data_IF_219124685544
#
_entry.id   IF_219124685544
#
_cell.length_a   1.000
_cell.length_b   1.000
_cell.length_c   1.000
_cell.angle_alpha   90.00
_cell.angle_beta   90.00
_cell.angle_gamma   90.00
#
_symmetry.space_group_name_H-M   'P 1'
#
loop_
_entity.id
_entity.type
_entity.pdbx_description
1 polymer ?
#
# COMPACT_ATOMS: atom_id res chain seq x y z
N UNK A 1 6.73 4.27 9.46
CA UNK A 1 5.47 2.71 9.41
C UNK A 1 5.26 2.81 10.39
N UNK A 2 3.55 2.75 10.27
CA UNK A 2 3.14 1.79 9.54
C UNK A 2 1.89 2.27 8.58
N UNK A 3 1.84 2.51 7.57
CA UNK A 3 1.30 2.95 6.47
C UNK A 3 0.12 1.79 5.67
N UNK A 4 0.42 0.71 6.73
CA UNK A 4 -0.86 -0.84 6.81
C UNK A 4 -1.07 -1.00 7.56
N UNK A 5 -2.70 -1.18 7.59
CA UNK A 5 -3.55 -1.69 8.24
C UNK A 5 -3.00 -3.39 8.64
N UNK A 6 -2.04 -3.84 8.23
CA UNK A 6 -1.47 -5.47 7.78
C UNK A 6 -0.68 -5.54 9.42
N UNK A 7 0.33 -4.88 9.22
CA UNK A 7 0.98 -4.53 10.04
C UNK A 7 0.85 -4.71 11.36
N UNK A 8 2.19 -5.77 12.04
CA UNK A 8 1.55 -5.82 13.85
C UNK A 8 1.27 -4.51 14.33
N UNK A 9 0.71 -4.70 15.44
CA UNK A 9 0.24 -3.80 16.03
C UNK A 9 1.21 -3.33 17.47
N UNK A 10 1.69 -2.20 17.95
CA UNK A 10 3.04 -2.70 19.62
C UNK A 10 2.19 -3.40 20.15
N UNK A 11 1.04 -3.82 20.65
CA UNK A 11 0.81 -4.42 21.79
C UNK A 11 1.05 -6.47 20.92
N UNK A 12 1.13 -6.51 19.42
CA UNK A 12 1.34 -7.72 19.53
C UNK A 12 3.11 -7.99 18.85
N UNK A 13 3.43 -7.16 18.73
CA UNK A 13 5.20 -7.08 18.82
C UNK A 13 5.39 -7.07 20.07
N UNK A 14 5.14 -6.49 21.11
CA UNK A 14 5.33 -6.99 22.48
C UNK A 14 4.58 -8.16 23.35
N UNK A 15 3.84 -8.61 22.58
CA UNK A 15 3.07 -9.96 23.03
C UNK A 15 2.22 -9.81 24.28
N UNK A 16 1.49 -8.82 24.19
CA UNK A 16 0.90 -8.34 25.10
C UNK A 16 -0.59 -7.99 24.72
N UNK A 17 -1.94 -8.49 24.77
CA UNK A 17 -3.12 -7.57 24.93
C UNK A 17 -3.07 -5.94 24.91
N UNK A 18 -3.99 -5.43 23.99
CA UNK A 18 -4.58 -4.26 24.39
C UNK A 18 -4.53 -3.71 25.57
N UNK A 19 -5.24 -4.75 26.44
CA UNK A 19 -5.81 -4.08 27.91
C UNK A 19 -4.83 -4.64 28.86
N UNK A 20 -3.73 -4.72 28.84
CA UNK A 20 -2.82 -5.12 29.38
C UNK A 20 -2.39 -3.84 30.49
N UNK A 21 -2.15 -4.05 32.02
CA UNK A 21 -1.96 -3.22 32.73
C UNK A 21 -0.40 -2.67 32.26
N UNK A 22 -0.02 -1.58 32.55
CA UNK A 22 1.43 -0.61 32.84
C UNK A 22 2.54 -1.76 33.42
N UNK A 23 2.55 -2.41 34.11
CA UNK A 23 3.12 -3.47 34.90
C UNK A 23 3.64 -4.44 33.72
N UNK A 24 2.53 -5.30 33.56
CA UNK A 24 2.85 -6.61 32.27
C UNK A 24 3.37 -5.91 31.00
N UNK A 25 3.00 -4.67 30.63
CA UNK A 25 3.61 -3.97 29.28
C UNK A 25 4.84 -3.55 29.17
N UNK A 26 5.63 -3.15 30.86
CA UNK A 26 6.62 -2.89 31.01
C UNK A 26 7.63 -4.15 31.39
N UNK A 27 7.20 -5.31 31.65
CA UNK A 27 7.49 -6.57 31.79
C UNK A 27 8.15 -7.33 30.15
N UNK A 28 6.69 -6.98 29.76
CA UNK A 28 6.77 -7.50 28.18
C UNK A 28 8.15 -7.00 27.69
N UNK A 29 8.18 -5.50 27.18
CA UNK A 29 8.72 -4.86 26.65
C UNK A 29 10.40 -5.35 27.01
N UNK A 30 10.88 -5.37 28.50
CA UNK A 30 11.98 -5.88 28.75
C UNK A 30 12.60 -7.39 28.25
N UNK A 31 11.50 -8.20 28.47
CA UNK A 31 11.58 -9.38 27.79
C UNK A 31 11.48 -10.22 25.79
N UNK A 32 10.78 -8.92 25.68
CA UNK A 32 10.98 -8.88 24.16
C UNK A 32 12.46 -7.95 23.49
N UNK A 33 12.93 -6.83 24.21
CA UNK A 33 13.74 -6.08 23.51
C UNK A 33 15.46 -7.30 24.59
N UNK A 34 15.32 -8.25 25.06
CA UNK A 34 16.21 -9.07 25.81
C UNK A 34 16.25 -10.39 24.63
N UNK A 35 15.33 -10.77 24.07
CA UNK A 35 14.94 -11.90 23.52
C UNK A 35 15.58 -11.41 21.84
N UNK A 36 15.25 -10.23 21.42
CA UNK A 36 15.83 -9.73 20.20
C UNK A 36 16.66 -8.98 19.86
N UNK A 37 17.51 -8.84 20.97
CA UNK A 37 18.91 -8.05 20.99
C UNK A 37 19.60 -8.54 20.06
N UNK A 38 20.67 -8.10 19.00
CA UNK A 38 21.81 -8.36 18.02
C UNK A 38 22.64 -9.09 18.89
N UNK A 39 23.42 -8.65 20.02
CA UNK A 39 24.71 -9.26 20.80
C UNK A 39 24.08 -10.71 21.98
N UNK A 40 22.94 -10.99 21.70
CA UNK A 40 22.09 -12.14 22.19
C UNK A 40 22.11 -12.89 21.51
N UNK A 41 22.61 -12.81 19.84
CA UNK A 41 21.87 -13.59 19.05
C UNK A 41 20.51 -13.50 17.94
N UNK A 42 19.60 -12.49 18.38
CA UNK A 42 18.27 -12.52 18.38
C UNK A 42 18.71 -11.33 16.88
N UNK A 43 17.23 -11.09 16.28
CA UNK A 43 17.45 -10.21 14.87
C UNK A 43 17.10 -8.71 14.76
N UNK A 44 18.17 -8.14 14.76
CA UNK A 44 18.06 -6.74 14.56
C UNK A 44 16.97 -6.19 13.94
N UNK A 45 16.31 -6.70 13.21
CA UNK A 45 15.01 -6.11 12.72
C UNK A 45 14.06 -5.94 13.66
N UNK A 46 13.97 -7.44 14.25
CA UNK A 46 13.28 -7.67 15.59
C UNK A 46 13.31 -6.57 16.48
N UNK A 47 14.05 -6.19 16.93
CA UNK A 47 14.64 -5.27 18.08
C UNK A 47 14.25 -4.12 17.95
N UNK A 48 14.74 -3.56 16.50
CA UNK A 48 14.10 -2.03 16.33
C UNK A 48 12.31 -2.07 16.16
N UNK A 49 11.72 -2.56 15.58
CA UNK A 49 10.60 -3.40 15.90
C UNK A 49 10.08 -3.13 17.24
N UNK A 50 10.64 -4.11 18.26
CA UNK A 50 10.10 -3.63 19.77
C UNK A 50 10.49 -2.55 20.27
N UNK A 51 12.02 -1.83 20.02
CA UNK A 51 12.09 -0.30 20.16
C UNK A 51 10.48 0.68 19.94
N UNK A 52 10.33 0.83 18.43
CA UNK A 52 9.29 1.99 18.12
C UNK A 52 8.10 1.02 18.79
N UNK A 53 7.78 -0.20 19.24
CA UNK A 53 6.18 -0.79 19.92
C UNK A 53 6.50 0.41 21.34
N UNK A 54 7.65 0.48 21.41
CA UNK A 54 7.93 0.57 23.31
C UNK A 54 7.65 2.41 23.08
N UNK A 55 8.25 3.39 21.91
CA UNK A 55 7.98 4.53 21.72
C UNK A 55 6.48 4.79 21.91
N UNK A 56 5.73 3.74 21.30
CA UNK A 56 4.19 4.33 21.06
C UNK A 56 3.75 3.93 21.91
N UNK A 57 3.53 3.04 22.78
CA UNK A 57 2.75 2.34 23.66
C UNK A 57 3.79 2.49 25.39
N UNK A 58 4.82 2.66 25.38
CA UNK A 58 5.79 2.20 26.85
C UNK A 58 5.14 3.47 27.85
N UNK A 59 4.68 4.29 27.45
CA UNK A 59 4.20 5.96 28.86
C UNK A 59 2.67 5.84 28.11
N UNK A 60 1.80 6.22 29.60
CA UNK A 60 0.84 6.21 29.45
C UNK A 60 -0.15 7.19 28.40
N UNK A 61 0.91 8.08 27.89
CA UNK A 61 0.40 9.58 27.37
C UNK A 61 0.44 8.57 25.77
N UNK A 62 1.15 8.32 25.38
CA UNK A 62 1.87 7.57 24.16
C UNK A 62 0.99 6.97 23.99
N UNK A 63 0.55 5.84 25.34
CA UNK A 63 -0.37 4.68 24.65
C UNK A 63 -1.90 5.39 25.05
N UNK A 64 -2.74 6.15 25.51
CA UNK A 64 -3.69 7.10 25.30
C UNK A 64 -3.42 7.49 24.20
N UNK A 65 -2.94 7.90 23.22
CA UNK A 65 -2.48 8.86 21.85
C UNK A 65 -2.64 7.58 20.88
N UNK A 66 -1.59 6.34 20.92
CA UNK A 66 -2.37 5.58 20.23
C UNK A 66 -4.06 5.12 20.01
N UNK A 67 -4.20 4.63 21.25
CA UNK A 67 -5.22 3.72 21.39
C UNK A 67 -6.64 4.79 21.30
N UNK A 68 -6.58 5.81 21.23
CA UNK A 68 -7.32 6.96 20.69
C UNK A 68 -7.88 7.44 19.19
N UNK A 69 -6.48 6.59 18.73
CA UNK A 69 -7.13 6.20 17.37
C UNK A 69 -6.89 8.13 16.39
N UNK A 70 -5.48 8.76 16.62
CA UNK A 70 -5.64 9.83 16.14
C UNK A 70 -6.23 10.59 15.42
N UNK A 71 -7.67 11.34 15.91
CA UNK A 71 -8.75 11.58 15.10
C UNK A 71 -8.55 12.51 13.56
N UNK A 72 -7.34 12.79 13.41
CA UNK A 72 -6.76 13.34 12.56
C UNK A 72 -5.86 13.94 12.14
N UNK A 73 -5.45 13.14 11.17
CA UNK A 73 -4.33 12.70 10.22
C UNK A 73 -4.57 12.03 9.02
N UNK A 74 -5.60 11.54 8.59
CA UNK A 74 -6.18 11.49 7.03
C UNK A 74 -7.13 12.52 6.33
N UNK A 75 -6.42 13.84 5.79
CA UNK A 75 -6.79 14.62 5.28
C UNK A 75 -7.00 16.05 5.90
N UNK A 76 -5.31 16.41 5.48
CA UNK A 76 -5.15 17.89 5.24
C UNK A 76 -3.53 17.47 5.02
N UNK A 77 -2.93 17.92 3.97
CA UNK A 77 -1.37 18.43 3.41
C UNK A 77 -1.71 19.83 4.27
N UNK A 78 -0.59 20.03 5.07
CA UNK A 78 -0.15 21.44 5.51
C UNK A 78 0.07 21.56 7.23
N UNK A 79 1.31 22.08 7.42
CA UNK A 79 1.97 22.87 8.39
C UNK A 79 1.76 22.38 9.89
N UNK A 80 3.04 22.28 10.61
CA UNK A 80 3.01 22.88 11.80
C UNK A 80 3.62 23.87 12.19
N UNK A 81 3.58 24.52 13.81
CA UNK A 81 3.49 25.60 13.99
C UNK A 81 5.04 25.76 14.35
N UNK A 82 6.04 26.54 14.23
CA UNK A 82 7.34 27.10 14.66
C UNK A 82 7.44 28.64 14.23
N UNK A 83 7.30 29.41 15.45
CA UNK A 83 7.03 30.79 15.54
C UNK A 83 8.87 31.69 15.78
N UNK A 84 9.34 31.67 15.18
CA UNK A 84 10.38 32.94 15.62
C UNK A 84 10.63 33.92 14.73
N UNK A 85 9.79 35.17 15.76
CA UNK A 85 10.13 36.66 15.33
C UNK A 85 11.60 37.13 14.60
N UNK A 86 11.42 37.96 13.72
CA UNK A 86 12.53 38.40 12.97
C UNK A 86 11.84 39.58 12.00
N UNK A 87 12.40 41.13 12.43
CA UNK A 87 11.65 42.18 11.39
C UNK A 87 12.29 42.44 10.29
N UNK A 88 11.25 43.23 9.76
CA UNK A 88 12.00 44.64 8.98
C UNK A 88 12.04 44.23 7.28
N UNK A 89 11.25 45.38 6.10
CA UNK A 89 11.74 45.48 5.19
C UNK A 89 10.46 46.07 4.41
N UNK A 90 10.23 46.93 4.46
CA UNK A 90 9.11 47.39 3.12
C UNK A 90 9.55 47.73 2.21
N UNK A 91 8.81 47.42 0.98
CA UNK A 91 8.49 48.50 -0.40
C UNK A 91 7.49 47.60 -1.74
N UNK A 92 6.62 48.30 -1.23
CA UNK A 92 6.18 48.63 -3.11
C UNK A 92 5.95 47.71 -4.00
N UNK A 93 4.91 47.47 -4.64
CA UNK A 93 4.53 48.13 -6.02
C UNK A 93 2.82 47.82 -6.34
N UNK A 94 1.86 48.62 -6.81
CA UNK A 94 0.79 49.20 -6.75
C UNK A 94 0.25 48.36 -8.70
N UNK A 95 -0.76 48.22 -8.10
CA UNK A 95 -1.24 48.00 -9.55
C UNK A 95 -3.25 47.46 -9.60
N UNK A 96 -3.80 48.84 -9.35
CA UNK A 96 -4.98 49.46 -9.45
C UNK A 96 -5.80 48.63 -10.37
N UNK A 97 -6.95 48.28 -10.08
CA UNK A 97 -8.14 48.19 -11.43
C UNK A 97 -9.57 48.41 -10.33
N UNK A 98 -10.21 49.11 -10.94
CA UNK A 98 -11.58 49.50 -10.02
C UNK A 98 -13.30 48.90 -9.99
N UNK A 99 -13.59 48.64 -9.50
CA UNK A 99 -15.03 48.11 -9.32
C UNK A 99 -15.92 47.68 -8.28
N UNK A 100 -16.33 49.04 -8.05
CA UNK A 100 -17.31 48.73 -6.75
C UNK A 100 -17.97 47.88 -5.53
N UNK A 101 -18.30 48.55 -4.22
CA UNK A 101 -18.29 47.53 -3.18
C UNK A 101 -19.50 46.71 -3.49
N UNK A 102 -19.99 45.39 -2.79
CA UNK A 102 -21.02 44.69 -2.60
C UNK A 102 -20.85 44.06 -1.08
N UNK A 103 -21.44 44.31 -0.05
CA UNK A 103 -21.57 44.20 1.38
C UNK A 103 -22.06 42.82 1.19
N UNK A 104 -21.60 41.58 1.84
CA UNK A 104 -21.90 40.56 2.12
C UNK A 104 -20.81 39.53 2.13
N UNK A 105 -20.28 39.23 3.57
CA UNK A 105 -19.63 38.00 4.14
C UNK A 105 -18.13 37.55 3.44
N UNK A 106 -17.21 38.04 4.18
CA UNK A 106 -16.01 37.47 4.37
C UNK A 106 -16.02 36.08 4.74
N UNK A 107 -16.38 35.07 3.88
CA UNK A 107 -16.28 33.70 3.51
C UNK A 107 -14.99 33.21 3.77
N UNK A 108 -13.93 33.24 3.96
CA UNK A 108 -12.20 32.76 3.69
C UNK A 108 -12.96 31.30 2.72
N UNK A 109 -13.13 30.95 1.53
CA UNK A 109 -13.04 29.95 0.70
C UNK A 109 -11.54 29.32 1.09
N UNK A 110 -11.46 28.53 1.22
CA UNK A 110 -9.68 27.59 0.82
C UNK A 110 -9.78 27.55 -0.54
N UNK A 111 -8.40 28.02 -1.24
CA UNK A 111 -8.60 27.84 -2.35
C UNK A 111 -8.95 26.24 -3.00
N UNK A 112 -9.62 26.21 -3.70
CA UNK A 112 -10.37 24.76 -4.27
C UNK A 112 -8.82 24.13 -5.16
N UNK A 113 -8.49 22.99 -4.38
CA UNK A 113 -7.35 22.23 -4.94
C UNK A 113 -7.57 21.95 -6.40
N UNK A 114 -6.62 22.56 -6.75
CA UNK A 114 -6.19 22.93 -8.07
C UNK A 114 -6.45 21.66 -9.36
N UNK A 115 -7.29 21.12 -9.78
CA UNK A 115 -7.52 19.93 -10.36
C UNK A 115 -6.40 19.95 -11.18
N UNK A 116 -5.73 18.83 -10.68
CA UNK A 116 -4.25 18.28 -11.54
C UNK A 116 -4.76 18.21 -13.08
N UNK A 117 -4.36 18.91 -14.14
CA UNK A 117 -4.48 18.63 -15.06
C UNK A 117 -3.39 17.95 -16.30
N UNK A 118 -2.68 17.45 -15.03
CA UNK A 118 -1.50 16.50 -15.99
C UNK A 118 -1.86 15.20 -16.66
N UNK A 119 -1.63 14.65 -17.62
CA UNK A 119 -2.09 13.83 -18.56
C UNK A 119 -1.99 12.56 -18.01
N UNK A 120 -3.41 11.67 -17.48
CA UNK A 120 -2.84 10.56 -16.44
C UNK A 120 -2.81 8.95 -17.10
N UNK A 121 -2.50 8.11 -17.05
CA UNK A 121 -2.71 7.10 -17.42
C UNK A 121 -4.65 6.71 -18.22
N UNK A 122 -4.23 5.80 -18.92
CA UNK A 122 -5.80 5.07 -19.51
C UNK A 122 -5.86 4.26 -18.34
N UNK A 123 -7.48 4.04 -17.45
CA UNK A 123 -7.36 2.84 -16.67
C UNK A 123 -8.43 2.38 -16.70
N UNK A 124 -8.98 0.96 -16.46
CA UNK A 124 -10.12 0.00 -16.97
C UNK A 124 -9.99 -0.51 -15.76
N UNK A 125 -11.69 -0.94 -15.11
CA UNK A 125 -11.83 -1.59 -13.95
C UNK A 125 -11.62 -0.86 -12.82
N UNK A 126 -11.97 -1.27 -11.43
CA UNK A 126 -12.14 -1.23 -10.14
C UNK A 126 -10.99 -1.42 -9.48
N UNK A 127 -9.90 -0.75 -9.30
CA UNK A 127 -8.64 -1.11 -8.35
C UNK A 127 -9.30 -1.32 -6.88
N UNK A 128 -8.67 -2.19 -6.62
CA UNK A 128 -8.94 -2.83 -4.79
C UNK A 128 -10.92 -3.17 -4.95
N UNK A 129 -11.61 -3.10 -5.74
CA UNK A 129 -13.14 -3.26 -5.41
C UNK A 129 -13.49 -4.40 -4.76
N UNK A 130 -13.14 -5.50 -5.36
CA UNK A 130 -13.52 -7.25 -5.11
C UNK A 130 -12.16 -7.08 -3.72
N UNK A 131 -11.30 -6.56 -3.17
CA UNK A 131 -10.36 -6.76 -2.34
C UNK A 131 -11.07 -6.19 -1.24
N UNK A 132 -11.73 -4.73 -1.18
CA UNK A 132 -12.55 -4.14 -0.56
C UNK A 132 -14.11 -4.93 0.07
N UNK A 133 -14.34 -5.79 -1.29
CA UNK A 133 -15.70 -6.40 -0.93
C UNK A 133 -15.45 -7.61 -0.24
N UNK A 134 -14.57 -7.88 -0.26
CA UNK A 134 -13.86 -9.09 0.63
C UNK A 134 -14.05 -9.08 2.07
N UNK A 135 -13.19 -7.43 2.00
CA UNK A 135 -12.65 -6.96 3.46
C UNK A 135 -14.03 -6.61 3.96
N UNK A 136 -15.20 -5.67 3.78
CA UNK A 136 -16.17 -5.55 4.09
C UNK A 136 -17.17 -6.82 4.44
N UNK A 137 -17.26 -7.77 4.14
CA UNK A 137 -17.89 -9.00 4.15
C UNK A 137 -17.04 -9.52 5.36
N UNK A 138 -15.92 -9.60 5.38
CA UNK A 138 -15.16 -10.73 6.55
C UNK A 138 -15.54 -9.56 7.66
N UNK A 139 -15.13 -8.13 7.82
CA UNK A 139 -15.52 -7.25 9.22
C UNK A 139 -16.97 -7.36 9.45
N UNK A 140 -17.63 -7.32 8.64
CA UNK A 140 -19.18 -7.54 9.09
C UNK A 140 -19.51 -8.93 9.80
N UNK A 141 -18.60 -10.12 9.21
CA UNK A 141 -19.23 -11.29 10.00
C UNK A 141 -18.22 -11.11 11.22
N UNK A 142 -17.11 -10.47 11.13
CA UNK A 142 -16.49 -10.75 12.45
C UNK A 142 -17.19 -9.91 13.59
N UNK A 143 -17.74 -8.16 13.15
CA UNK A 143 -18.26 -7.76 14.08
C UNK A 143 -19.72 -8.01 14.61
N UNK A 144 -20.15 -8.56 13.87
CA UNK A 144 -21.42 -9.30 13.88
C UNK A 144 -22.57 -8.81 12.89
N UNK A 145 -23.33 -9.61 12.70
CA UNK A 145 -24.43 -9.64 11.47
C UNK A 145 -25.60 -8.42 11.88
N UNK A 146 -25.73 -8.10 13.04
CA UNK A 146 -26.82 -7.30 13.69
C UNK A 146 -26.03 -6.27 14.27
N UNK A 147 -25.44 -5.87 14.25
CA UNK A 147 -24.83 -4.51 14.54
C UNK A 147 -23.98 -3.53 13.41
N UNK A 148 -24.95 -2.23 13.07
CA UNK A 148 -24.24 -1.27 12.27
C UNK A 148 -23.23 -0.77 12.40
N UNK A 149 -22.20 -1.21 11.66
CA UNK A 149 -20.62 -0.75 11.17
C UNK A 149 -20.99 0.90 10.88
N UNK A 150 -20.85 1.75 11.58
CA UNK A 150 -20.75 3.70 11.12
C UNK A 150 -19.52 3.99 10.25
N UNK A 151 -18.83 3.03 10.33
CA UNK A 151 -17.37 3.57 9.74
C UNK A 151 -16.68 2.13 9.49
N UNK A 152 -16.90 1.72 8.61
CA UNK A 152 -16.05 0.04 8.33
C UNK A 152 -14.30 0.42 8.43
N UNK A 153 -14.11 1.98 8.11
CA UNK A 153 -12.26 2.33 7.77
C UNK A 153 -12.04 2.67 9.27
N UNK A 154 -12.70 2.50 10.38
CA UNK A 154 -11.95 3.65 11.54
C UNK A 154 -10.84 2.70 12.28
N UNK A 155 -9.86 3.54 12.29
CA UNK A 155 -8.83 3.17 12.30
C UNK A 155 -8.68 2.09 14.19
N UNK A 156 -9.29 2.43 14.98
CA UNK A 156 -9.71 1.76 15.97
C UNK A 156 -10.29 0.62 15.70
N UNK A 157 -11.50 0.55 15.07
CA UNK A 157 -12.08 -0.62 14.96
C UNK A 157 -11.12 -1.56 14.20
N UNK A 158 -10.33 -1.21 12.75
CA UNK A 158 -9.51 -2.06 12.27
C UNK A 158 -8.03 -2.47 12.85
N UNK A 159 -7.88 -1.76 13.93
CA UNK A 159 -6.57 -2.15 14.44
C UNK A 159 -7.28 -3.54 15.80
N UNK A 160 -8.15 -3.26 16.23
CA UNK A 160 -9.50 -4.00 16.68
C UNK A 160 -9.44 -5.76 16.32
N UNK A 161 -9.33 -5.48 14.83
CA UNK A 161 -9.71 -6.63 13.89
C UNK A 161 -8.52 -7.93 13.79
N UNK A 162 -9.53 -8.84 13.92
CA UNK A 162 -8.18 -10.07 13.70
C UNK A 162 -6.76 -9.82 12.51
N UNK A 163 -5.90 -10.32 13.08
CA UNK A 163 -5.17 -10.04 12.17
C UNK A 163 -5.17 -10.44 10.45
N UNK A 164 -6.15 -11.79 10.17
CA UNK A 164 -6.58 -12.18 9.08
C UNK A 164 -7.28 -10.72 8.38
N UNK A 165 -8.20 -10.37 9.16
CA UNK A 165 -8.57 -9.12 8.24
C UNK A 165 -8.25 -8.00 8.30
N UNK A 166 -7.31 -7.58 8.80
CA UNK A 166 -6.76 -6.46 8.76
C UNK A 166 -5.72 -6.73 7.30
N UNK A 167 -4.87 -7.79 7.36
CA UNK A 167 -4.77 -8.20 5.81
C UNK A 167 -5.13 -8.20 4.71
N UNK A 168 -6.63 -8.08 4.42
CA UNK A 168 -7.38 -7.85 3.59
C UNK A 168 -7.21 -6.64 3.30
N UNK A 169 -8.14 -5.49 4.50
CA UNK A 169 -7.90 -4.31 4.11
C UNK A 169 -6.62 -3.90 3.75
N UNK A 170 -5.39 -4.33 4.02
CA UNK A 170 -3.85 -4.12 3.93
C UNK A 170 -3.53 -4.59 2.48
N UNK A 171 -4.19 -5.57 1.89
CA UNK A 171 -4.21 -5.90 0.20
C UNK A 171 -5.09 -5.25 -0.62
N UNK A 172 -5.93 -4.92 0.38
CA UNK A 172 -6.74 -3.75 -0.77
C UNK A 172 -6.31 -2.31 -1.01
N UNK A 173 -5.79 -2.08 0.47
CA UNK A 173 -5.05 -0.49 -0.04
C UNK A 173 -4.04 -0.81 -0.69
N UNK A 174 -3.17 -1.57 -0.78
CA UNK A 174 -1.43 -2.18 -1.74
C UNK A 174 -1.78 -1.76 -3.10
N UNK A 175 -3.07 -2.82 -3.29
CA UNK A 175 -4.03 -2.68 -4.80
C UNK A 175 -4.03 -1.23 -5.71
N UNK A 176 -4.84 -0.48 -4.69
CA UNK A 176 -5.03 0.77 -5.08
C UNK A 176 -3.48 1.69 -4.94
N UNK A 177 -3.00 2.09 -3.63
CA UNK A 177 -1.35 2.95 -3.75
C UNK A 177 -0.79 2.10 -4.76
N UNK A 178 -0.65 0.97 -5.56
CA UNK A 178 -0.16 0.72 -6.65
C UNK A 178 -0.85 1.48 -8.36
N UNK A 179 -2.19 1.41 -7.84
CA UNK A 179 -3.23 1.50 -9.11
C UNK A 179 -3.07 3.33 -9.28
N UNK A 180 -2.73 3.76 -7.99
CA UNK A 180 -2.59 5.39 -7.34
C UNK A 180 -0.88 6.06 -8.62
N UNK A 181 0.20 4.92 -8.24
CA UNK A 181 1.31 4.95 -8.51
C UNK A 181 1.05 5.46 -10.60
N UNK A 182 0.75 4.21 -11.26
CA UNK A 182 0.18 3.69 -12.53
C UNK A 182 -0.40 4.95 -13.18
N UNK A 183 -1.22 4.90 -12.49
CA UNK A 183 -2.21 6.18 -12.73
C UNK A 183 -1.14 7.84 -13.15
N UNK A 184 -0.52 7.62 -12.45
CA UNK A 184 0.09 9.18 -12.54
C UNK A 184 1.70 9.01 -13.07
N UNK A 185 1.61 8.31 -14.18
CA UNK A 185 2.60 7.66 -14.88
C UNK A 185 2.23 8.24 -16.45
N UNK A 186 0.95 8.91 -16.54
CA UNK A 186 0.61 9.58 -17.92
C UNK A 186 0.41 8.56 -18.81
N UNK A 187 0.07 9.61 -19.88
CA UNK A 187 -0.73 9.02 -21.37
C UNK A 187 0.12 7.78 -22.06
N UNK A 188 1.56 7.60 -21.58
CA UNK A 188 2.23 6.67 -22.42
C UNK A 188 1.31 4.96 -21.96
N UNK A 189 0.83 4.93 -20.88
CA UNK A 189 0.39 4.05 -19.79
C UNK A 189 -0.87 3.60 -19.91
N UNK A 190 -1.00 2.40 -19.68
CA UNK A 190 -2.28 1.58 -20.09
C UNK A 190 -2.41 0.74 -19.10
N UNK A 191 -3.69 0.93 -18.14
CA UNK A 191 -3.66 -0.35 -17.31
C UNK A 191 -5.32 -0.60 -16.54
N UNK A 192 -5.60 -2.32 -16.63
CA UNK A 192 -6.52 -3.25 -16.57
C UNK A 192 -6.74 -3.12 -14.81
N UNK A 193 -7.26 -3.40 -14.37
CA UNK A 193 -7.16 -3.49 -13.40
C UNK A 193 -8.36 -4.83 -12.82
N UNK A 194 -8.20 -5.27 -11.50
CA UNK A 194 -9.69 -6.39 -10.97
C UNK A 194 -9.51 -7.48 -12.58
N UNK A 195 -8.69 -8.11 -12.82
CA UNK A 195 -8.64 -8.68 -14.16
C UNK A 195 -9.30 -10.46 -14.00
N UNK A 196 -10.46 -11.10 -14.33
CA UNK A 196 -10.62 -12.14 -14.16
C UNK A 196 -9.83 -13.77 -14.28
N UNK A 197 -9.10 -14.09 -13.55
CA UNK A 197 -8.20 -15.41 -13.78
C UNK A 197 -9.07 -16.58 -13.52
N UNK A 198 -10.46 -16.42 -13.57
CA UNK A 198 -11.26 -17.86 -13.26
C UNK A 198 -10.78 -18.40 -12.22
N UNK A 199 -10.64 -20.09 -12.20
CA UNK A 199 -10.14 -20.46 -11.47
C UNK A 199 -8.95 -20.29 -10.08
N UNK A 200 -7.97 -19.52 -10.83
CA UNK A 200 -7.08 -18.48 -10.30
C UNK A 200 -7.43 -17.16 -9.51
N UNK A 201 -8.48 -17.18 -9.80
CA UNK A 201 -9.10 -16.14 -8.55
C UNK A 201 -9.08 -14.76 -10.10
N UNK A 202 -8.69 -13.28 -9.39
CA UNK A 202 -7.92 -12.45 -9.91
C UNK A 202 -6.69 -12.38 -10.38
N UNK A 203 -6.37 -11.28 -10.97
CA UNK A 203 -4.77 -10.49 -11.23
C UNK A 203 -5.23 -9.09 -11.56
N UNK A 204 -4.85 -8.44 -10.35
CA UNK A 204 -4.88 -7.03 -9.43
C UNK A 204 -4.35 -6.01 -10.94
N UNK A 205 -3.68 -6.11 -11.47
CA UNK A 205 -3.10 -5.52 -12.44
C UNK A 205 -2.87 -6.22 -13.69
N UNK A 206 -3.10 -5.56 -14.75
CA UNK A 206 -2.41 -5.63 -16.38
C UNK A 206 -1.92 -4.26 -16.70
N UNK A 207 -0.78 -3.86 -16.68
CA UNK A 207 0.00 -2.71 -16.95
C UNK A 207 0.75 -2.71 -18.13
N UNK A 208 0.39 -1.93 -19.17
CA UNK A 208 0.85 -1.48 -20.58
C UNK A 208 1.49 -0.20 -20.63
N UNK A 209 3.31 -0.41 -20.92
CA UNK A 209 3.83 0.34 -20.86
C UNK A 209 5.01 0.29 -22.17
N UNK A 210 5.68 1.69 -22.81
CA UNK A 210 6.39 1.38 -23.82
C UNK A 210 7.34 0.46 -23.56
N UNK A 211 7.93 0.05 -22.32
CA UNK A 211 8.95 -1.17 -21.83
C UNK A 211 8.00 -2.13 -22.17
N UNK A 212 6.50 -2.49 -22.00
CA UNK A 212 6.21 -4.00 -21.79
C UNK A 212 5.07 -4.13 -21.57
N UNK A 213 4.41 -5.28 -21.45
CA UNK A 213 2.96 -5.53 -20.54
C UNK A 213 3.16 -6.86 -19.22
N UNK A 214 3.11 -5.49 -18.25
CA UNK A 214 3.54 -5.95 -17.01
C UNK A 214 2.04 -7.00 -16.39
N UNK A 215 2.06 -8.36 -15.69
CA UNK A 215 0.94 -8.79 -15.22
C UNK A 215 1.70 -8.14 -13.47
N UNK A 216 0.65 -7.66 -12.46
CA UNK A 216 1.40 -6.51 -10.66
C UNK A 216 0.17 -7.67 -10.07
N UNK A 217 0.94 -7.93 -9.41
CA UNK A 217 -0.17 -8.58 -7.95
C UNK A 217 0.38 -7.27 -6.74
N UNK A 218 -0.36 -6.99 -5.90
CA UNK A 218 -0.08 -5.77 -4.81
C UNK A 218 -0.38 -6.82 -3.57
N UNK A 219 0.68 -7.14 -3.10
CA UNK A 219 0.52 -7.83 -1.41
C UNK A 219 1.33 -7.16 -0.36
N UNK A 220 0.55 -7.11 0.94
CA UNK A 220 0.67 -6.83 2.22
C UNK A 220 0.72 -7.65 3.21
N UNK A 221 1.88 -8.36 3.60
CA UNK A 221 1.56 -9.23 4.82
C UNK A 221 1.61 -8.74 6.24
N UNK A 222 2.19 -7.37 6.50
CA UNK A 222 2.26 -7.00 7.43
C UNK A 222 3.56 -6.86 8.35
N UNK A 223 4.42 -7.90 7.39
CA UNK A 223 5.84 -8.08 7.60
C UNK A 223 6.45 -8.01 7.07
N UNK A 224 8.18 -8.01 7.93
CA UNK A 224 9.51 -8.21 6.45
C UNK A 224 9.01 -10.23 5.67
N UNK A 225 9.64 -10.16 4.69
CA UNK A 225 9.62 -11.35 3.77
C UNK A 225 10.93 -11.14 2.90
N UNK A 226 11.49 -12.63 2.39
CA UNK A 226 12.29 -13.13 1.82
C UNK A 226 12.40 -13.90 0.81
N UNK A 227 12.64 -13.75 -0.29
CA UNK A 227 12.63 -14.82 -1.42
C UNK A 227 13.50 -15.83 -1.01
N UNK A 228 12.70 -17.48 -1.00
CA UNK A 228 13.36 -18.76 -0.47
C UNK A 228 12.77 -19.52 -1.56
N UNK A 229 13.55 -20.58 -1.92
CA UNK A 229 13.19 -21.52 -3.09
C UNK A 229 12.62 -21.35 -4.07
N UNK A 230 12.80 -20.05 -4.72
CA UNK A 230 11.83 -19.21 -6.13
C UNK A 230 10.43 -18.79 -5.43
N UNK A 231 10.29 -18.69 -4.51
CA UNK A 231 9.03 -18.03 -4.32
C UNK A 231 8.68 -17.45 -2.62
N UNK A 232 7.90 -16.61 -2.36
CA UNK A 232 7.85 -15.85 -0.38
C UNK A 232 8.22 -16.48 0.52
N UNK A 233 9.06 -16.22 1.06
CA UNK A 233 8.96 -16.80 2.81
C UNK A 233 8.89 -15.60 3.55
N UNK A 234 7.98 -15.78 5.01
CA UNK A 234 7.65 -14.81 5.97
C UNK A 234 6.73 -15.06 7.33
N UNK A 235 7.25 -14.68 8.10
CA UNK A 235 6.45 -14.94 9.55
C UNK A 235 4.85 -14.97 9.13
N UNK A 236 4.26 -14.09 8.94
CA UNK A 236 2.77 -13.89 8.30
C UNK A 236 2.56 -14.66 7.25
N UNK A 237 3.12 -15.29 6.17
CA UNK A 237 2.27 -16.09 5.51
C UNK A 237 1.38 -17.24 5.79
N UNK A 238 0.22 -17.36 5.16
CA UNK A 238 -0.65 -18.68 5.40
C UNK A 238 0.32 -19.85 5.56
N UNK A 239 -0.18 -20.79 5.89
CA UNK A 239 0.61 -22.22 5.27
C UNK A 239 0.34 -22.48 4.42
N UNK A 240 1.08 -22.39 3.50
CA UNK A 240 1.31 -23.40 1.64
C UNK A 240 0.80 -22.30 0.86
N UNK A 241 1.26 -21.16 1.59
CA UNK A 241 0.77 -20.14 0.85
C UNK A 241 1.95 -19.83 -0.16
N UNK A 242 1.47 -19.41 -1.70
CA UNK A 242 3.04 -19.31 -2.56
C UNK A 242 2.68 -18.79 -3.96
N UNK A 243 2.83 -17.23 -3.17
CA UNK A 243 2.54 -15.76 -4.16
C UNK A 243 2.87 -15.76 -5.16
N UNK A 244 4.24 -16.18 -5.40
CA UNK A 244 4.94 -15.68 -6.77
C UNK A 244 4.26 -17.25 -7.77
N UNK A 245 4.11 -18.43 -7.44
CA UNK A 245 3.13 -19.39 -8.50
C UNK A 245 1.98 -19.08 -8.35
N UNK A 246 1.12 -18.72 -7.85
CA UNK A 246 -0.05 -17.36 -7.48
C UNK A 246 -0.44 -16.46 -8.81
N UNK A 247 0.67 -15.45 -8.32
CA UNK A 247 0.89 -14.12 -9.35
C UNK A 247 0.93 -15.25 -10.84
N UNK A 248 1.86 -16.47 -11.13
CA UNK A 248 2.39 -17.20 -12.41
C UNK A 248 0.81 -17.52 -12.58
N UNK A 249 0.20 -18.20 -11.82
CA UNK A 249 -1.17 -18.98 -12.55
C UNK A 249 -1.96 -17.82 -12.67
N UNK A 250 -2.08 -17.02 -12.09
CA UNK A 250 -3.10 -16.17 -12.64
C UNK A 250 -3.22 -14.96 -13.79
N UNK A 251 -1.70 -14.61 -14.44
CA UNK A 251 -1.14 -14.27 -15.47
C UNK A 251 -1.03 -14.78 -16.58
N UNK A 252 -1.15 -16.79 -16.22
CA UNK A 252 -1.26 -17.46 -17.36
C UNK A 252 -2.32 -17.82 -17.82
N UNK A 253 -3.55 -17.84 -16.52
CA UNK A 253 -5.12 -17.86 -17.09
C UNK A 253 -5.55 -16.43 -17.52
N UNK A 254 -4.90 -15.74 -17.22
CA UNK A 254 -5.25 -14.10 -18.38
C UNK A 254 -4.54 -14.16 -19.53
N UNK A 255 -3.22 -14.84 -19.86
CA UNK A 255 -2.90 -14.79 -20.87
C UNK A 255 -3.59 -15.58 -21.81
N UNK A 256 -4.35 -16.46 -21.46
CA UNK A 256 -5.06 -18.14 -22.08
C UNK A 256 -6.44 -17.30 -22.49
N UNK A 257 -6.93 -16.36 -21.62
CA UNK A 257 -8.03 -15.98 -22.02
C UNK A 257 -7.78 -14.69 -23.31
N UNK A 258 -6.87 -13.71 -22.88
CA UNK A 258 -6.45 -12.94 -24.27
C UNK A 258 -5.76 -13.20 -24.73
N UNK A 259 -4.88 -14.19 -25.24
CA UNK A 259 -4.25 -14.04 -26.39
C UNK A 259 -2.88 -13.28 -26.16
N UNK A 260 -2.34 -12.87 -25.50
CA UNK A 260 -1.42 -11.79 -24.95
C UNK A 260 -0.41 -11.96 -23.75
N UNK A 261 0.54 -11.90 -24.31
CA UNK A 261 1.65 -12.19 -23.49
C UNK A 261 2.16 -11.24 -22.86
N UNK A 262 2.76 -11.75 -21.01
CA UNK A 262 3.18 -10.74 -20.15
C UNK A 262 4.54 -10.61 -20.43
N UNK A 263 5.34 -9.48 -20.85
CA UNK A 263 6.82 -9.41 -20.89
C UNK A 263 7.43 -9.78 -19.30
N UNK A 264 6.66 -9.17 -17.90
CA UNK A 264 7.10 -10.15 -17.27
C UNK A 264 6.09 -9.98 -15.98
N UNK A 265 6.21 -9.78 -14.72
CA UNK A 265 5.37 -10.46 -13.23
C UNK A 265 6.34 -9.52 -11.97
N UNK A 266 4.72 -9.08 -11.79
CA UNK A 266 5.71 -7.67 -10.33
C UNK A 266 4.88 -8.08 -9.64
N UNK A 267 5.13 -8.75 -7.93
CA UNK A 267 4.60 -8.31 -6.89
C UNK A 267 5.46 -7.05 -5.67
N UNK A 268 3.97 -6.10 -6.16
CA UNK A 268 4.49 -4.99 -5.57
C UNK A 268 4.29 -5.01 -3.38
N UNK A 269 5.55 -4.73 -3.21
CA UNK A 269 5.31 -4.64 -1.89
C UNK A 269 5.48 -3.81 -0.81
N UNK A 270 5.00 -3.61 -0.18
CA UNK A 270 5.41 -2.11 1.12
C UNK A 270 6.82 -2.01 1.28
N UNK A 271 7.40 -0.85 0.96
CA UNK A 271 9.02 -0.49 1.35
C UNK A 271 9.56 -1.57 2.71
N UNK A 272 8.58 -1.31 3.66
CA UNK A 272 9.21 -1.93 4.47
C UNK A 272 9.56 -3.95 4.62
N UNK A 273 8.44 -3.94 3.47
CA UNK A 273 8.25 -5.33 3.22
C UNK A 273 9.61 -6.68 2.81
N UNK A 274 10.55 -5.45 2.28
CA UNK A 274 11.83 -5.94 1.67
C UNK A 274 13.03 -4.81 1.79
N UNK A 275 14.37 -5.33 1.84
CA UNK A 275 15.68 -4.59 2.07
C UNK A 275 15.75 -3.74 0.70
N UNK A 276 15.50 -4.24 -0.17
CA UNK A 276 16.28 -3.73 -2.15
C UNK A 276 14.96 -3.49 -2.84
N UNK A 277 14.97 -2.47 -3.40
CA UNK A 277 13.58 -2.08 -4.36
C UNK A 277 13.68 -3.12 -5.09
N UNK A 278 14.44 -3.62 -5.61
CA UNK A 278 13.78 -4.96 -6.87
C UNK A 278 14.57 -5.78 -6.50
N UNK A 279 14.18 -7.35 -5.78
CA UNK A 279 14.33 -8.56 -6.15
C UNK A 279 13.94 -9.78 -7.31
N UNK A 280 14.82 -10.12 -7.65
CA UNK A 280 14.76 -11.12 -8.68
C UNK A 280 14.23 -12.49 -7.79
N UNK A 281 13.48 -13.02 -8.69
CA UNK A 281 12.44 -14.66 -8.29
C UNK A 281 13.24 -15.25 -9.28
N UNK A 282 13.93 -16.63 -9.54
CA UNK A 282 14.38 -17.57 -10.23
C UNK A 282 16.04 -16.86 -10.52
N UNK A 283 15.72 -17.68 -11.83
CA UNK A 283 16.97 -17.42 -12.84
C UNK A 283 17.41 -15.72 -13.15
N UNK A 284 18.68 -14.99 -12.98
CA UNK A 284 18.65 -13.67 -13.56
C UNK A 284 18.43 -13.94 -14.93
N UNK A 285 18.54 -14.67 -16.05
CA UNK A 285 18.38 -14.82 -17.04
C UNK A 285 16.88 -14.63 -17.81
N UNK A 286 16.34 -15.11 -16.67
CA UNK A 286 14.28 -15.05 -17.30
C UNK A 286 14.58 -15.74 -15.86
N UNK A 287 13.83 -14.57 -15.08
CA UNK A 287 12.72 -14.23 -13.81
C UNK A 287 11.92 -14.71 -13.82
N UNK A 288 11.59 -15.09 -12.57
CA UNK A 288 9.98 -16.07 -12.81
C UNK A 288 9.22 -14.59 -12.50
N UNK A 289 9.39 -13.96 -11.44
CA UNK A 289 9.03 -12.50 -11.15
C UNK A 289 9.79 -11.73 -10.45
N UNK A 290 9.54 -10.47 -10.18
CA UNK A 290 10.14 -9.48 -9.86
C UNK A 290 9.68 -8.95 -8.05
N UNK A 291 10.16 -8.89 -7.05
CA UNK A 291 9.56 -8.41 -5.81
C UNK A 291 9.89 -6.80 -5.95
N UNK A 292 9.04 -6.08 -6.06
CA UNK A 292 9.35 -5.01 -5.97
C UNK A 292 8.82 -4.05 -4.87
N UNK A 293 9.29 -3.03 -4.31
CA UNK A 293 8.94 -1.91 -3.28
C UNK A 293 8.09 -0.71 -3.98
N UNK A 294 7.04 -0.71 -3.85
CA UNK A 294 5.67 0.33 -3.99
C UNK A 294 6.70 1.15 -3.94
N UNK A 295 7.40 2.19 -3.48
CA UNK A 295 8.36 3.39 -4.32
C UNK A 295 9.17 3.43 -5.62
N UNK A 296 9.62 2.17 -6.11
CA UNK A 296 10.26 1.87 -7.06
C UNK A 296 9.40 1.35 -7.87
N UNK A 297 8.34 0.85 -8.12
CA UNK A 297 7.71 0.68 -8.79
C UNK A 297 7.60 1.51 -10.65
N UNK A 298 7.80 2.70 -10.16
CA UNK A 298 7.35 3.82 -11.45
C UNK A 298 8.59 3.66 -12.00
N UNK A 299 10.09 3.25 -11.69
CA UNK A 299 11.24 2.95 -12.45
C UNK A 299 10.98 1.89 -13.14
N UNK A 300 10.93 0.67 -12.20
CA UNK A 300 10.70 -0.58 -13.53
C UNK A 300 9.80 -0.67 -14.45
N UNK A 301 8.65 -0.20 -13.87
CA UNK A 301 7.78 -0.28 -15.11
C UNK A 301 8.36 1.23 -16.45
N UNK A 302 9.16 2.05 -15.72
CA UNK A 302 9.48 3.03 -16.77
C UNK A 302 10.60 2.46 -17.96
N UNK A 303 11.20 1.01 -17.11
CA UNK A 303 12.34 0.77 -18.18
C UNK A 303 13.46 0.68 -17.22
N UNK A 304 13.78 1.41 -16.50
CA UNK A 304 14.74 1.15 -15.67
C UNK A 304 15.18 0.02 -15.12
N UNK A 305 14.21 -1.08 -15.12
CA UNK A 305 14.67 -2.63 -14.35
C UNK A 305 14.29 -3.64 -15.78
N UNK A 306 13.68 -3.35 -16.55
CA UNK A 306 12.71 -3.99 -17.56
C UNK A 306 13.65 -4.70 -18.06
N UNK A 307 13.16 -5.86 -18.68
CA UNK A 307 14.05 -6.84 -19.90
C UNK A 307 13.84 -5.92 -21.23
N UNK A 308 15.15 -5.81 -22.32
CA UNK A 308 15.34 -5.37 -23.31
C UNK A 308 14.70 -6.08 -24.33
N UNK A 309 13.48 -5.00 -25.44
CA UNK A 309 12.85 -5.39 -25.93
C UNK A 309 11.18 -4.37 -26.19
N UNK A 310 11.06 -4.36 -27.61
CA UNK A 310 10.10 -2.98 -28.29
C UNK A 310 8.56 -4.23 -28.23
N UNK A 311 7.56 -3.19 -27.34
CA UNK A 311 6.50 -4.33 -27.74
C UNK A 311 5.34 -3.33 -28.55
N UNK A 312 4.62 -4.30 -29.28
CA UNK A 312 3.23 -3.26 -30.44
C UNK A 312 2.28 -3.15 -28.81
N UNK A 313 2.38 -1.52 -28.38
CA UNK A 313 1.79 -1.37 -27.80
C UNK A 313 0.00 -1.04 -28.10
N UNK A 314 -0.07 -0.69 -29.49
CA UNK A 314 -1.28 -0.58 -29.96
C UNK A 314 -2.20 -2.27 -30.04
N UNK A 315 -1.46 -2.78 -30.83
CA UNK A 315 -1.92 -4.12 -30.65
C UNK A 315 -2.72 -4.67 -29.55
N UNK A 316 -1.90 -5.03 -28.58
CA UNK A 316 -1.23 -5.50 -27.34
C UNK A 316 -2.75 -4.51 -26.26
N UNK A 317 -2.67 -3.29 -26.28
CA UNK A 317 -3.92 -2.32 -25.85
C UNK A 317 -5.23 -3.09 -26.78
N UNK A 318 -5.54 -2.99 -27.79
CA UNK A 318 -6.62 -3.32 -28.78
C UNK A 318 -7.09 -4.60 -27.97
N UNK A 319 -6.10 -5.73 -28.31
CA UNK A 319 -6.55 -6.92 -27.93
C UNK A 319 -7.11 -7.01 -26.50
N UNK A 320 -6.18 -6.41 -25.74
CA UNK A 320 -6.75 -6.44 -24.14
C UNK A 320 -8.10 -5.83 -23.62
N UNK A 321 -8.28 -4.85 -24.49
CA UNK A 321 -9.62 -3.86 -24.32
C UNK A 321 -10.73 -5.04 -24.94
N UNK A 322 -10.30 -5.76 -25.67
CA UNK A 322 -11.46 -6.22 -25.93
C UNK A 322 -11.94 -7.99 -25.26
N UNK A 323 -11.33 -8.11 -24.69
CA UNK A 323 -10.87 -9.92 -24.14
C UNK A 323 -10.82 -9.67 -22.86
N UNK A 324 -9.87 -8.54 -22.08
CA UNK A 324 -10.20 -8.63 -20.75
C UNK A 324 -11.91 -9.06 -19.85
N UNK A 325 -11.54 -9.51 -19.34
CA UNK A 325 -12.73 -9.16 -17.94
C UNK A 325 -12.46 -8.73 -16.58
N UNK A 326 -13.75 -8.53 -15.70
CA UNK A 326 -13.22 -7.16 -14.65
C UNK A 326 -13.89 -8.95 -13.61
N UNK A 327 -13.69 -9.03 -12.21
CA UNK A 327 -14.47 -9.24 -10.95
C UNK A 327 -14.87 -8.16 -10.51
#
# INVERSE_FOLDING_TARGET
>A
MTDSPADATPYEVLGVPSTADDDALRRAYRRAARESHPDLGGDAQHFRRVQLAWERIGTPAARRAYDAGSRGSFGSSGTGPFSTSGASGASGASGSSTGRPDSGRDAYAPPSARRDTRPRARSHGHPGGRSREVFLQAEREWVGLGDPIEDPYDPTLIRSAPRHIRRLLGEALAEEATASIVSDMGIGVTVWHDLDAGAEGKLDHAVLTPSGLWAVESIDWGAPVRVEHGDIVGETLAPGERPVKELVRAARAVQKQTRVRFTGRLLVVPDSAVEVDVQLVGSPKKPTALVVRRSALGQVLNGVWSPPGSVDVFEIRDRLQQTVRFV
#
